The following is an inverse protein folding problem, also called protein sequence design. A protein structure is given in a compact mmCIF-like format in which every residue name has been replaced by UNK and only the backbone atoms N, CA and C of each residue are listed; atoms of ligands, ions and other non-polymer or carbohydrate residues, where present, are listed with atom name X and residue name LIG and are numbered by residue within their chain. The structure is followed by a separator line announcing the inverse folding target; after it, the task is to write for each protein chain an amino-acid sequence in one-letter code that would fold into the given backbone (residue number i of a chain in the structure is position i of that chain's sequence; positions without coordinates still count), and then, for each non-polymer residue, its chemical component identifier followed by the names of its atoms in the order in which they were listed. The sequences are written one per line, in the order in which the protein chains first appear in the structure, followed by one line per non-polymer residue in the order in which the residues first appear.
data_IF_460288633921
#
_entry.id   IF_460288633921
#
_cell.length_a   1.000
_cell.length_b   1.000
_cell.length_c   1.000
_cell.angle_alpha   90.00
_cell.angle_beta   90.00
_cell.angle_gamma   90.00
#
_symmetry.space_group_name_H-M   'P 1'
#
loop_
_entity.id
_entity.type
_entity.pdbx_description
1 polymer ?
#
# COMPACT_ATOMS: atom_id res chain seq x y z
N UNK A 1 10.32 20.14 -5.19
CA UNK A 1 10.37 18.82 -6.26
C UNK A 1 9.70 17.42 -5.75
N UNK A 2 8.96 17.21 -7.06
CA UNK A 2 8.60 16.01 -7.61
C UNK A 2 7.56 15.10 -6.53
N UNK A 3 6.26 15.91 -6.46
CA UNK A 3 5.08 15.20 -5.74
C UNK A 3 4.41 13.85 -6.91
N UNK A 4 5.87 12.77 -6.78
CA UNK A 4 5.11 11.22 -7.08
C UNK A 4 4.49 10.47 -5.61
N UNK A 5 3.53 11.42 -5.68
CA UNK A 5 2.58 10.08 -4.93
C UNK A 5 2.50 8.91 -5.53
N UNK A 6 3.62 8.37 -5.01
CA UNK A 6 3.70 6.85 -5.62
C UNK A 6 2.77 5.99 -5.14
N UNK A 7 2.40 5.06 -6.02
CA UNK A 7 1.82 3.78 -5.88
C UNK A 7 1.85 3.47 -4.57
N UNK A 8 2.72 3.52 -3.74
CA UNK A 8 3.09 2.70 -2.71
C UNK A 8 1.90 3.74 -1.85
N UNK A 9 2.62 5.10 -1.59
CA UNK A 9 1.81 5.89 -0.37
C UNK A 9 0.17 6.34 -0.81
N UNK A 10 -0.17 5.63 -1.91
CA UNK A 10 -1.37 5.59 -2.35
C UNK A 10 -2.03 4.24 -1.41
N UNK A 11 -1.29 2.77 -1.78
CA UNK A 11 -1.66 1.36 -1.18
C UNK A 11 -1.54 1.75 0.15
N UNK A 12 -0.86 2.31 1.14
CA UNK A 12 -0.46 2.71 2.22
C UNK A 12 -1.96 3.32 2.84
N UNK A 13 -2.00 4.35 2.06
CA UNK A 13 -3.25 5.03 2.79
C UNK A 13 -4.47 3.95 2.61
N UNK A 14 -4.50 3.41 1.31
CA UNK A 14 -5.90 2.60 1.12
C UNK A 14 -5.63 1.23 2.15
N UNK A 15 -4.83 0.43 2.44
CA UNK A 15 -4.33 -0.99 3.38
C UNK A 15 -4.94 -0.08 4.92
N UNK A 16 -4.60 1.17 5.07
CA UNK A 16 -4.84 1.70 6.46
C UNK A 16 -6.24 2.26 6.33
N UNK A 17 -7.23 2.24 5.60
CA UNK A 17 -8.40 2.79 5.32
C UNK A 17 -9.11 1.69 5.44
N UNK A 18 -8.91 0.16 5.41
CA UNK A 18 -9.16 -1.15 5.51
C UNK A 18 -9.54 -1.39 4.14
N UNK A 19 -8.97 -1.44 3.17
CA UNK A 19 -9.31 -1.22 1.58
C UNK A 19 -8.51 -2.88 1.31
N UNK A 20 -9.39 -3.76 0.90
CA UNK A 20 -9.60 -5.38 0.53
C UNK A 20 -8.15 -4.92 -0.92
N UNK A 21 -6.97 -5.85 -0.96
CA UNK A 21 -6.20 -5.63 -1.48
C UNK A 21 -6.20 -6.08 -3.13
N UNK A 22 -7.40 -6.30 -3.73
CA UNK A 22 -7.91 -6.42 -5.28
C UNK A 22 -7.80 -4.73 -5.45
N UNK A 23 -8.86 -4.14 -4.45
CA UNK A 23 -8.88 -2.65 -4.93
C UNK A 23 -7.71 -1.89 -4.81
N UNK A 24 -7.12 -1.95 -4.49
CA UNK A 24 -5.56 -1.43 -4.07
C UNK A 24 -4.73 -1.81 -5.35
N UNK A 25 -4.85 -3.10 -5.69
CA UNK A 25 -3.87 -3.43 -7.02
C UNK A 25 -4.03 -3.13 -8.11
N UNK A 26 -5.87 -2.89 -8.71
CA UNK A 26 -6.59 -2.19 -9.69
C UNK A 26 -6.32 -0.61 -9.71
N UNK A 27 -5.97 -0.19 -8.04
CA UNK A 27 -5.71 1.87 -8.02
C UNK A 27 -4.35 1.80 -8.36
N UNK A 28 -3.36 0.99 -7.88
CA UNK A 28 -2.22 1.22 -7.41
C UNK A 28 -1.76 0.42 -8.72
N UNK A 29 -1.23 -0.57 -9.66
CA UNK A 29 -0.91 -2.04 -10.00
C UNK A 29 0.41 -2.23 -9.61
N UNK A 30 0.57 -2.90 -7.67
CA UNK A 30 1.19 -2.96 -7.52
C UNK A 30 0.60 -4.34 -7.21
N UNK A 31 1.48 -5.65 -6.98
CA UNK A 31 1.24 -7.04 -6.88
C UNK A 31 0.91 -7.10 -4.91
N UNK A 32 0.13 -8.16 -5.02
CA UNK A 32 -0.03 -8.34 -3.69
C UNK A 32 0.95 -8.56 -3.21
N UNK A 33 2.36 -9.12 -3.22
CA UNK A 33 3.17 -9.11 -2.41
C UNK A 33 4.31 -7.93 -2.01
N UNK A 34 3.72 -6.71 -2.85
CA UNK A 34 4.45 -5.33 -2.45
C UNK A 34 3.29 -4.55 -1.40
N UNK A 35 1.94 -4.97 -1.53
CA UNK A 35 0.80 -4.32 -0.70
C UNK A 35 1.21 -5.18 0.47
N UNK A 36 1.60 -6.35 0.97
CA UNK A 36 1.75 -7.72 1.79
C UNK A 36 3.55 -6.81 2.96
N UNK A 37 3.66 -6.47 1.47
CA UNK A 37 5.09 -5.92 2.40
C UNK A 37 4.81 -4.42 3.13
N UNK A 38 3.96 -3.38 2.55
CA UNK A 38 3.79 -2.20 2.41
C UNK A 38 3.17 -2.40 4.37
N UNK A 39 2.04 -3.37 4.31
CA UNK A 39 1.47 -4.15 5.65
C UNK A 39 2.08 -3.81 6.72
N UNK A 40 3.24 -4.99 6.71
CA UNK A 40 4.28 -5.42 7.40
C UNK A 40 5.23 -4.34 7.96
N UNK A 41 5.77 -3.55 6.97
CA UNK A 41 6.93 -2.33 7.32
C UNK A 41 6.33 -1.25 8.16
N UNK A 42 5.10 -0.93 7.58
CA UNK A 42 4.80 0.57 7.77
C UNK A 42 2.77 0.31 8.71
N UNK A 43 2.60 -1.05 8.81
CA UNK A 43 1.21 -0.86 9.51
C UNK A 43 1.41 -1.77 10.84
N UNK A 44 2.20 -3.09 10.41
CA UNK A 44 2.29 -3.84 11.63
C UNK A 44 4.15 -4.36 11.47
N UNK A 45 4.60 -3.32 12.34
CA UNK A 45 6.66 -3.38 12.50
C UNK A 45 6.48 -4.12 13.61
N UNK A 46 6.24 -5.58 13.49
CA UNK A 46 6.74 -6.06 14.99
C UNK A 46 7.38 -5.59 15.59
N UNK A 47 6.84 -5.43 16.70
CA UNK A 47 7.53 -5.17 18.00
C UNK A 47 8.28 -6.01 18.77
#
# INVERSE_FOLDING_TARGET
MDNKKSAHDTAKQMLIDGKSFEDIMEKTHLRLKDLKRIEKDEINPHF
#
